data_IF_799206010432
#
_entry.id   IF_799206010432
#
_cell.length_a   1.000
_cell.length_b   1.000
_cell.length_c   1.000
_cell.angle_alpha   90.00
_cell.angle_beta   90.00
_cell.angle_gamma   90.00
#
_symmetry.space_group_name_H-M   'P 1'
#
loop_
_entity.id
_entity.type
_entity.pdbx_description
1 polymer ?
#
# COMPACT_ATOMS: atom_id res chain seq x y z
N UNK A 1 11.67 8.77 18.47
CA UNK A 1 10.72 8.67 17.61
C UNK A 1 10.01 7.20 17.10
N UNK A 2 9.15 7.18 17.58
CA UNK A 2 8.20 5.46 17.37
C UNK A 2 8.16 5.22 15.49
N UNK A 3 8.18 4.97 14.90
CA UNK A 3 7.67 3.98 13.43
C UNK A 3 7.29 3.26 13.17
N UNK A 4 5.99 2.97 13.04
CA UNK A 4 5.35 1.84 12.66
C UNK A 4 5.25 1.61 10.68
N UNK A 5 5.01 0.52 10.71
CA UNK A 5 5.17 -0.01 9.23
C UNK A 5 3.66 -0.02 9.00
N UNK A 6 3.08 0.45 7.50
CA UNK A 6 1.63 0.36 7.62
C UNK A 6 1.95 -0.55 6.32
N UNK A 7 1.67 -1.73 6.19
CA UNK A 7 2.26 -3.28 5.47
C UNK A 7 0.68 -3.67 4.46
N UNK A 8 0.51 -2.85 3.74
CA UNK A 8 -0.40 -3.14 2.44
C UNK A 8 -0.59 -4.00 1.97
N UNK A 9 -1.56 -5.22 1.34
CA UNK A 9 -1.78 -6.31 0.81
C UNK A 9 -2.75 -5.78 -0.07
N UNK A 10 -4.07 -6.04 0.10
CA UNK A 10 -4.67 -5.43 -0.12
C UNK A 10 -5.58 -4.35 -0.69
N UNK A 11 -5.92 -3.81 0.48
CA UNK A 11 -6.38 -2.56 1.01
C UNK A 11 -5.55 -1.03 0.53
N UNK A 12 -5.75 -1.07 -1.10
CA UNK A 12 -4.99 0.37 -1.51
C UNK A 12 -5.61 1.70 -1.03
N UNK A 13 -6.07 1.72 -0.20
CA UNK A 13 -7.02 3.21 0.40
C UNK A 13 -6.69 3.65 1.60
N UNK A 14 -7.04 5.27 1.44
CA UNK A 14 -5.97 5.89 2.87
C UNK A 14 -7.57 6.33 3.53
N UNK A 15 -8.59 6.42 2.81
CA UNK A 15 -9.92 6.40 3.44
C UNK A 15 -10.82 4.97 4.25
N UNK A 16 -11.15 5.39 5.46
CA UNK A 16 -11.71 4.08 6.04
C UNK A 16 -10.79 3.22 6.18
N UNK A 17 -9.72 2.98 6.53
CA UNK A 17 -8.49 2.19 6.82
C UNK A 17 -8.10 2.01 8.18
N UNK A 18 -8.79 1.11 9.05
CA UNK A 18 -8.28 0.79 10.49
C UNK A 18 -6.82 0.90 10.61
N UNK A 19 -6.23 -0.06 9.87
CA UNK A 19 -4.80 -0.46 10.54
C UNK A 19 -3.63 0.90 9.69
N UNK A 20 -4.29 1.70 9.23
CA UNK A 20 -3.76 3.44 8.62
C UNK A 20 -3.70 3.82 9.84
N UNK A 21 -5.02 3.82 10.46
CA UNK A 21 -5.71 5.20 11.22
C UNK A 21 -4.83 4.51 12.95
N UNK A 22 -4.80 3.29 13.12
CA UNK A 22 -4.25 2.74 14.28
C UNK A 22 -2.64 3.16 14.65
N UNK A 23 -2.20 3.18 13.36
CA UNK A 23 -0.63 3.32 12.78
C UNK A 23 -0.16 4.84 12.93
N UNK A 24 -1.02 5.77 12.30
CA UNK A 24 -0.87 7.02 12.62
C UNK A 24 -0.95 7.81 14.20
N UNK A 25 -2.22 6.94 14.80
CA UNK A 25 -2.36 7.37 16.17
C UNK A 25 -1.52 6.63 17.14
N UNK A 26 -0.31 5.84 16.62
CA UNK A 26 0.89 4.86 17.58
C UNK A 26 2.23 5.02 17.32
N UNK A 27 2.04 6.09 16.11
CA UNK A 27 3.56 6.48 15.64
C UNK A 27 3.60 7.43 15.23
N UNK A 28 4.81 8.09 15.62
CA UNK A 28 5.46 9.10 14.79
C UNK A 28 5.68 9.49 13.15
N UNK A 29 5.89 8.24 13.31
CA UNK A 29 6.02 8.54 11.10
C UNK A 29 5.32 6.66 11.10
N UNK A 30 4.91 6.73 9.94
CA UNK A 30 3.92 5.94 9.79
C UNK A 30 4.88 5.99 7.90
N UNK A 31 5.03 4.64 7.57
CA UNK A 31 6.58 3.72 6.52
C UNK A 31 4.48 2.95 5.38
N UNK A 32 4.41 3.48 4.20
CA UNK A 32 3.40 2.38 3.66
C UNK A 32 4.41 1.60 3.10
N UNK A 33 4.01 0.28 2.74
CA UNK A 33 5.09 -0.61 2.48
C UNK A 33 3.83 -1.52 1.57
N UNK A 34 4.10 -2.10 0.23
CA UNK A 34 3.74 -2.66 -0.67
C UNK A 34 4.59 -4.15 -1.40
N UNK A 35 5.27 -5.26 -0.74
CA UNK A 35 5.78 -5.98 -1.40
C UNK A 35 5.37 -6.62 -2.48
N UNK A 36 5.89 -6.55 -3.51
CA UNK A 36 5.94 -7.29 -4.79
C UNK A 36 6.08 -8.67 -4.86
N UNK A 37 5.47 -9.63 -4.57
CA UNK A 37 5.53 -11.21 -4.85
C UNK A 37 6.00 -11.96 -5.88
N UNK A 38 7.03 -12.30 -6.25
CA UNK A 38 7.32 -12.70 -7.65
C UNK A 38 6.77 -13.90 -8.36
N UNK A 39 6.63 -14.91 -7.21
CA UNK A 39 6.03 -15.91 -7.22
C UNK A 39 4.06 -15.86 -7.47
N UNK A 40 3.64 -14.98 -6.80
CA UNK A 40 1.94 -14.54 -6.56
C UNK A 40 1.65 -13.74 -7.78
N UNK A 41 2.69 -13.11 -8.44
CA UNK A 41 2.93 -12.63 -10.04
C UNK A 41 2.92 -13.29 -11.05
N UNK A 42 3.78 -14.48 -11.26
CA UNK A 42 4.06 -15.43 -12.12
C UNK A 42 2.69 -16.31 -11.93
N UNK A 43 1.84 -16.25 -11.20
CA UNK A 43 1.01 -17.42 -10.49
C UNK A 43 -0.11 -17.77 -11.79
N UNK A 44 0.00 -18.93 -12.14
CA UNK A 44 -1.33 -18.88 -13.22
C UNK A 44 -2.74 -18.44 -13.12
N UNK A 45 -2.70 -18.60 -11.58
CA UNK A 45 -4.75 -17.92 -11.42
C UNK A 45 -4.58 -16.66 -11.83
N UNK A 46 -3.30 -15.97 -11.74
CA UNK A 46 -3.10 -14.15 -12.18
C UNK A 46 -3.12 -13.42 -13.77
N UNK A 47 -4.14 -13.44 -14.29
CA UNK A 47 -4.56 -12.77 -15.54
C UNK A 47 -3.82 -11.31 -15.76
N UNK A 48 -3.42 -10.44 -17.00
CA UNK A 48 -3.20 -9.50 -16.67
C UNK A 48 -3.64 -8.42 -16.56
N UNK A 49 -5.41 -8.63 -16.41
CA UNK A 49 -6.12 -7.42 -16.45
C UNK A 49 -6.07 -7.20 -15.20
N UNK A 50 -6.05 -8.40 -13.68
CA UNK A 50 -5.46 -8.57 -12.20
C UNK A 50 -4.68 -7.80 -12.06
N UNK A 51 -3.28 -8.20 -13.22
CA UNK A 51 -1.61 -7.44 -12.40
C UNK A 51 -2.37 -5.90 -12.84
N UNK A 52 -2.68 -5.31 -14.32
CA UNK A 52 -3.14 -4.17 -14.14
C UNK A 52 -3.90 -3.35 -13.41
N UNK A 53 -4.64 -4.22 -12.68
CA UNK A 53 -5.84 -3.49 -12.11
C UNK A 53 -4.65 -2.64 -10.57
N UNK A 54 -3.95 -3.88 -10.26
CA UNK A 54 -2.86 -3.92 -8.99
C UNK A 54 -1.91 -2.68 -9.14
N UNK A 55 -1.54 -3.12 -9.90
CA UNK A 55 -0.45 -1.70 -10.41
C UNK A 55 -1.22 -0.20 -11.16
N UNK A 56 -2.70 -0.25 -11.27
CA UNK A 56 -2.95 0.63 -10.97
C UNK A 56 -3.41 1.45 -9.80
N UNK A 57 -3.88 0.43 -8.99
CA UNK A 57 -4.21 0.91 -7.56
C UNK A 57 -2.52 1.45 -6.72
N UNK A 58 -1.66 0.75 -7.09
CA UNK A 58 -0.53 0.67 -6.63
C UNK A 58 -0.18 2.69 -6.80
N UNK A 59 -0.52 2.65 -7.88
CA UNK A 59 -0.15 4.05 -8.90
C UNK A 59 -0.67 5.22 -8.25
N UNK A 60 -1.89 4.91 -8.10
CA UNK A 60 -2.86 5.96 -7.25
C UNK A 60 -2.96 5.82 -5.94
N UNK A 61 -2.65 4.93 -5.33
CA UNK A 61 -1.69 5.06 -3.91
C UNK A 61 -1.04 5.77 -3.44
N UNK A 62 0.29 5.29 -4.19
CA UNK A 62 1.37 6.57 -4.40
C UNK A 62 1.58 7.68 -4.81
N UNK A 63 0.66 8.24 -5.75
CA UNK A 63 -0.09 9.50 -5.84
C UNK A 63 -0.71 10.39 -4.40
N UNK A 64 -1.73 9.83 -4.11
CA UNK A 64 -2.61 10.30 -3.23
C UNK A 64 -1.52 10.12 -1.78
N UNK A 65 -0.82 9.78 -1.67
CA UNK A 65 0.76 9.37 -0.53
C UNK A 65 1.24 11.25 -0.62
N UNK A 66 1.94 11.08 -1.89
CA UNK A 66 2.64 12.20 -2.01
C UNK A 66 2.26 13.71 -1.98
N UNK A 67 0.97 13.57 -2.11
CA UNK A 67 -0.02 14.91 -1.87
C UNK A 67 0.17 15.09 -0.45
N UNK A 68 0.89 14.04 0.45
CA UNK A 68 0.22 14.60 1.62
C UNK A 68 2.00 14.48 2.46
N UNK A 69 2.72 14.38 1.33
CA UNK A 69 4.12 14.39 1.77
C UNK A 69 4.85 13.19 2.16
N UNK A 70 4.02 11.91 1.68
CA UNK A 70 4.85 10.70 2.04
C UNK A 70 5.40 10.20 0.69
N UNK A 71 5.12 8.81 0.73
CA UNK A 71 5.59 7.87 -0.22
C UNK A 71 5.14 6.67 -0.06
N UNK A 72 4.59 5.53 -1.47
CA UNK A 72 4.89 4.44 -1.26
C UNK A 72 6.13 3.36 -1.19
N UNK A 73 6.44 2.72 -0.28
CA UNK A 73 7.71 1.86 -0.23
C UNK A 73 7.06 0.45 -1.34
#
# INVERSE_FOLDING_TARGET
MTRAIWWIRRDLRLTDNQALHAALDQADEVLPVFVLDEALLASPYVGDKRTAFLFDGLRALGAALRERGSYLI
#
